data_IF_941245450676
#
_entry.id   IF_941245450676
#
_cell.length_a   1.000
_cell.length_b   1.000
_cell.length_c   1.000
_cell.angle_alpha   90.00
_cell.angle_beta   90.00
_cell.angle_gamma   90.00
#
_symmetry.space_group_name_H-M   'P 1'
#
loop_
_entity.id
_entity.type
_entity.pdbx_description
1 polymer ?
#
# COMPACT_ATOMS: atom_id res chain seq x y z
N UNK A 1 1.28 -7.23 22.45
CA UNK A 1 2.51 -5.94 21.98
C UNK A 1 1.22 -5.26 20.77
N UNK A 2 1.38 -3.39 20.68
CA UNK A 2 0.74 -3.44 19.75
C UNK A 2 1.12 -2.92 18.57
N UNK A 3 0.56 -3.36 17.31
CA UNK A 3 1.08 -3.49 16.71
C UNK A 3 0.31 -1.87 15.18
N UNK A 4 1.17 -2.16 14.33
CA UNK A 4 0.52 -1.00 12.88
C UNK A 4 0.97 -1.30 11.71
N UNK A 5 0.04 -1.19 11.16
CA UNK A 5 0.37 -1.57 9.28
C UNK A 5 0.51 -0.37 8.70
N UNK A 6 1.71 -0.46 8.14
CA UNK A 6 1.65 0.39 6.55
C UNK A 6 1.09 0.53 4.90
N UNK A 7 0.53 1.42 4.60
CA UNK A 7 0.00 1.33 3.73
C UNK A 7 -0.08 2.29 2.27
N UNK A 8 0.83 1.85 1.43
CA UNK A 8 1.74 2.82 0.67
C UNK A 8 0.88 2.63 -0.72
N UNK A 9 0.47 4.05 -1.44
CA UNK A 9 -0.69 3.87 -2.58
C UNK A 9 -0.25 4.80 -3.25
N UNK A 10 0.05 4.49 -4.48
CA UNK A 10 0.63 5.18 -5.89
C UNK A 10 1.84 5.47 -5.60
N UNK A 11 2.36 5.71 -7.21
CA UNK A 11 4.07 6.31 -6.94
C UNK A 11 4.83 7.24 -5.81
N UNK A 12 3.59 8.07 -5.58
CA UNK A 12 4.19 8.71 -4.37
C UNK A 12 4.47 8.35 -2.87
N UNK A 13 3.60 7.44 -2.74
CA UNK A 13 3.23 6.59 -1.28
C UNK A 13 4.05 4.96 -1.25
N UNK A 14 4.54 4.84 -2.44
CA UNK A 14 5.97 3.47 -2.77
C UNK A 14 6.92 4.17 -2.63
N UNK A 15 7.22 5.09 -3.53
CA UNK A 15 8.43 5.93 -3.50
C UNK A 15 9.11 6.21 -1.99
N UNK A 16 8.47 7.20 -1.09
CA UNK A 16 8.35 7.21 0.28
C UNK A 16 8.66 5.79 1.33
N UNK A 17 7.69 5.30 0.81
CA UNK A 17 7.54 3.79 1.66
C UNK A 17 8.76 3.06 1.84
N UNK A 18 9.65 3.00 0.01
CA UNK A 18 10.46 2.82 0.09
C UNK A 18 12.27 2.86 0.51
N UNK A 19 12.02 4.03 1.06
CA UNK A 19 12.96 5.17 1.38
C UNK A 19 12.97 5.21 3.32
N UNK A 20 11.70 4.76 3.61
CA UNK A 20 11.03 4.92 4.49
C UNK A 20 11.53 3.14 5.68
N UNK A 21 11.22 2.54 4.85
CA UNK A 21 11.68 0.93 5.20
C UNK A 21 13.27 0.51 5.12
N UNK A 22 13.70 1.42 4.16
CA UNK A 22 15.33 1.78 4.04
C UNK A 22 15.91 1.91 5.23
N UNK A 23 15.28 2.93 5.70
CA UNK A 23 15.38 4.10 7.17
C UNK A 23 15.82 2.68 8.33
N UNK A 24 14.01 1.99 8.46
CA UNK A 24 13.98 1.24 9.44
C UNK A 24 14.86 0.21 9.59
N UNK A 25 14.79 -0.54 8.26
CA UNK A 25 16.15 -1.67 8.30
C UNK A 25 17.41 -1.05 8.87
N UNK A 26 17.66 -0.17 8.36
CA UNK A 26 18.89 0.55 9.02
C UNK A 26 19.22 0.61 10.46
N UNK A 27 18.15 0.87 11.37
CA UNK A 27 17.84 1.57 12.54
C UNK A 27 17.71 -0.11 13.31
N UNK A 28 17.10 -1.02 13.13
CA UNK A 28 16.62 -1.98 13.59
C UNK A 28 16.84 -3.45 13.12
N UNK A 29 17.56 -3.28 11.93
CA UNK A 29 18.08 -4.74 11.08
C UNK A 29 16.69 -5.32 10.20
N UNK A 30 17.38 -6.26 9.50
CA UNK A 30 16.02 -6.86 8.26
C UNK A 30 14.89 -7.89 8.85
N UNK A 31 13.76 -7.39 8.81
CA UNK A 31 12.24 -8.30 9.33
C UNK A 31 11.68 -7.88 8.28
N UNK A 32 10.27 -8.61 8.39
CA UNK A 32 9.27 -8.55 7.32
C UNK A 32 8.74 -7.73 7.23
N UNK A 33 8.41 -6.60 6.96
CA UNK A 33 7.64 -5.49 7.06
C UNK A 33 5.70 -5.65 7.12
N UNK A 34 5.14 -5.24 8.16
CA UNK A 34 3.66 -5.02 8.07
C UNK A 34 3.10 -3.98 7.63
N UNK A 35 3.85 -3.84 6.00
CA UNK A 35 3.44 -2.92 4.87
C UNK A 35 2.08 -3.86 3.05
N UNK A 36 1.71 -2.68 3.15
CA UNK A 36 0.93 -3.20 1.89
C UNK A 36 1.44 -1.71 0.52
N UNK A 37 1.78 -2.24 -0.71
CA UNK A 37 2.08 -1.45 -1.38
C UNK A 37 0.86 -1.78 -2.37
N UNK A 38 0.37 -0.50 -3.06
CA UNK A 38 -0.61 -1.05 -3.73
C UNK A 38 -0.17 0.68 -4.99
N UNK A 39 -0.27 0.22 -6.03
CA UNK A 39 -0.31 1.45 -7.37
C UNK A 39 -1.44 0.48 -8.22
N UNK A 40 -1.92 1.15 -9.32
CA UNK A 40 -3.07 0.74 -10.38
C UNK A 40 -2.18 0.49 -11.48
N UNK A 41 -0.97 0.76 -11.67
CA UNK A 41 0.10 0.49 -13.02
C UNK A 41 1.26 -0.33 -12.18
N UNK A 42 2.44 -1.32 -13.07
CA UNK A 42 2.85 -2.36 -12.35
C UNK A 42 4.37 -1.32 -11.74
N UNK A 43 4.57 -0.03 -12.56
CA UNK A 43 6.45 0.36 -13.00
C UNK A 43 6.68 0.78 -11.56
N UNK A 44 6.15 1.58 -10.51
CA UNK A 44 6.74 1.68 -9.50
C UNK A 44 7.21 0.48 -8.65
N UNK A 45 5.95 -0.66 -8.66
CA UNK A 45 5.70 -1.50 -7.80
C UNK A 45 7.13 -2.79 -8.09
N UNK A 46 7.34 -2.44 -9.39
CA UNK A 46 8.56 -3.63 -10.18
C UNK A 46 9.67 -3.08 -9.70
N UNK A 47 10.27 -1.71 -9.44
CA UNK A 47 11.20 -1.34 -9.28
C UNK A 47 11.16 -1.40 -7.74
N UNK A 48 10.45 -1.95 -7.02
CA UNK A 48 10.42 -2.08 -5.49
C UNK A 48 10.88 -4.06 -5.14
N UNK A 49 10.21 -4.59 -6.46
CA UNK A 49 10.57 -6.25 -6.92
C UNK A 49 12.06 -6.27 -7.40
N UNK A 50 12.63 -5.14 -8.20
CA UNK A 50 13.79 -5.97 -8.19
C UNK A 50 14.80 -4.99 -7.95
N UNK A 51 14.50 -3.89 -6.99
CA UNK A 51 15.78 -3.17 -6.22
C UNK A 51 16.22 -3.90 -4.81
N UNK A 52 16.61 -3.03 -4.05
CA UNK A 52 17.82 -3.40 -3.44
C UNK A 52 17.14 -4.56 -2.36
N UNK A 53 15.66 -3.50 -1.71
CA UNK A 53 15.04 -4.52 -0.70
C UNK A 53 13.87 -5.50 -1.15
N UNK A 54 14.50 -6.13 -2.83
CA UNK A 54 13.14 -7.22 -3.22
C UNK A 54 12.97 -8.14 -2.17
N UNK A 55 14.14 -8.76 -0.92
CA UNK A 55 13.25 -9.94 -0.48
C UNK A 55 12.88 -9.40 0.73
N UNK A 56 12.63 -8.27 1.28
CA UNK A 56 12.11 -7.40 2.29
C UNK A 56 10.93 -7.67 2.25
N UNK A 57 10.18 -7.35 1.37
CA UNK A 57 8.77 -7.10 1.49
C UNK A 57 8.09 -8.86 0.77
N UNK A 58 6.58 -9.12 1.84
CA UNK A 58 6.39 -10.20 1.16
C UNK A 58 5.53 -10.01 -0.21
N UNK A 59 6.28 -10.96 -1.16
CA UNK A 59 5.30 -10.91 -2.83
C UNK A 59 3.54 -10.57 -2.55
N UNK A 60 2.81 -11.31 -1.79
CA UNK A 60 1.55 -11.04 -2.06
C UNK A 60 1.36 -9.30 -1.12
N UNK A 61 2.41 -8.39 -0.66
CA UNK A 61 2.02 -7.30 -0.06
C UNK A 61 2.27 -6.49 -1.36
N UNK A 62 2.73 -6.70 -2.11
CA UNK A 62 2.92 -5.84 -3.64
C UNK A 62 2.12 -5.87 -4.33
N UNK A 63 0.92 -5.32 -4.67
CA UNK A 63 -0.29 -5.38 -5.46
C UNK A 63 -0.26 -4.04 -6.60
N UNK A 64 -0.40 -4.83 -7.73
CA UNK A 64 0.02 -4.13 -8.61
C UNK A 64 -1.43 -4.47 -9.84
N UNK A 65 -2.30 -2.92 -10.07
CA UNK A 65 -3.09 -3.20 -11.22
C UNK A 65 -2.56 -3.49 -12.89
N UNK A 66 -3.58 -2.90 -13.44
CA UNK A 66 -2.98 -3.57 -15.32
C UNK A 66 -2.57 -1.81 -15.71
N UNK A 67 -4.16 -1.30 -15.44
CA UNK A 67 -4.21 0.19 -15.94
C UNK A 67 -4.07 1.53 -15.00
N UNK A 68 -3.42 2.28 -15.21
CA UNK A 68 -3.57 3.35 -14.47
C UNK A 68 -4.72 4.41 -13.93
N UNK A 69 -4.51 5.53 -13.12
CA UNK A 69 -5.63 6.39 -12.75
C UNK A 69 -5.43 7.62 -13.97
N UNK A 70 -4.42 7.73 -14.11
CA UNK A 70 -4.26 9.07 -15.46
C UNK A 70 -4.10 10.59 -14.76
N UNK A 71 -3.93 10.30 -13.80
CA UNK A 71 -3.72 11.74 -12.94
C UNK A 71 -5.26 12.01 -12.66
N UNK A 72 -6.37 11.27 -12.59
CA UNK A 72 -7.96 11.50 -12.55
C UNK A 72 -8.35 10.81 -11.31
N UNK A 73 -9.11 11.17 -10.19
CA UNK A 73 -9.57 11.22 -9.03
C UNK A 73 -10.64 10.07 -9.22
N UNK A 74 -12.00 10.28 -10.29
CA UNK A 74 -13.03 9.36 -10.42
C UNK A 74 -12.78 8.05 -10.93
N UNK A 75 -11.42 7.75 -11.82
CA UNK A 75 -10.53 6.56 -12.52
C UNK A 75 -10.46 5.96 -11.35
N UNK A 76 -9.35 6.70 -10.66
CA UNK A 76 -8.92 5.56 -8.91
C UNK A 76 -9.96 5.56 -8.19
N UNK A 77 -11.29 5.95 -7.79
CA UNK A 77 -12.51 5.83 -6.82
C UNK A 77 -13.69 5.14 -7.37
N UNK A 78 -13.98 5.53 -8.90
CA UNK A 78 -15.36 5.24 -9.26
C UNK A 78 -15.25 3.46 -10.34
N UNK A 79 -13.77 3.92 -10.67
CA UNK A 79 -13.86 2.71 -12.22
C UNK A 79 -12.50 1.84 -11.32
N UNK A 80 -11.25 2.19 -12.35
CA UNK A 80 -10.53 1.13 -12.14
C UNK A 80 -10.09 0.98 -10.95
N UNK A 81 -10.08 1.65 -9.53
CA UNK A 81 -10.03 1.69 -8.29
C UNK A 81 -11.00 0.39 -7.71
N UNK A 82 -12.08 0.09 -8.11
CA UNK A 82 -13.10 -0.88 -7.98
C UNK A 82 -12.67 -2.04 -8.47
N UNK A 83 -11.72 -2.54 -9.08
CA UNK A 83 -11.62 -3.61 -9.36
C UNK A 83 -10.81 -4.28 -8.59
N UNK A 84 -9.71 -3.68 -8.03
CA UNK A 84 -8.62 -4.08 -6.69
C UNK A 84 -8.94 -4.00 -5.57
N UNK A 85 -9.78 -3.32 -5.27
CA UNK A 85 -10.06 -3.29 -3.87
C UNK A 85 -10.50 -4.10 -2.58
N UNK A 86 -11.24 -5.22 -3.57
CA UNK A 86 -11.11 -6.16 -2.73
C UNK A 86 -10.07 -7.14 -2.51
N UNK A 87 -8.98 -7.23 -3.15
CA UNK A 87 -8.00 -8.18 -3.14
C UNK A 87 -7.33 -7.42 -2.38
N UNK A 88 -6.88 -5.70 -1.90
CA UNK A 88 -6.21 -4.70 -1.44
C UNK A 88 -6.84 -5.29 0.07
N UNK A 89 -8.44 -5.01 0.62
CA UNK A 89 -8.90 -5.30 1.80
C UNK A 89 -8.39 -6.79 2.05
N UNK A 90 -8.38 -7.86 0.92
CA UNK A 90 -7.98 -9.17 1.83
C UNK A 90 -6.48 -8.91 2.35
N UNK A 91 -5.95 -8.14 1.89
CA UNK A 91 -4.05 -8.78 1.66
C UNK A 91 -4.07 -8.00 3.14
N UNK A 92 -4.24 -6.74 3.59
CA UNK A 92 -4.91 -5.85 5.07
C UNK A 92 -5.22 -6.78 5.71
N UNK A 93 -6.24 -7.01 5.68
CA UNK A 93 -7.09 -8.36 6.41
C UNK A 93 -6.25 -9.65 6.82
N UNK A 94 -5.43 -10.18 6.16
CA UNK A 94 -4.55 -11.11 6.61
C UNK A 94 -3.44 -10.38 7.35
N UNK A 95 -3.21 -9.23 7.02
CA UNK A 95 -2.08 -8.11 8.48
C UNK A 95 -2.55 -8.08 9.57
N UNK A 96 -3.62 -8.06 9.32
CA UNK A 96 -4.60 -7.31 10.77
C UNK A 96 -4.65 -8.81 11.40
N UNK A 97 -5.08 -9.91 10.79
CA UNK A 97 -5.02 -11.21 11.68
C UNK A 97 -3.77 -12.00 12.13
N UNK A 98 -3.01 -11.34 11.47
CA UNK A 98 -1.26 -11.74 11.88
C UNK A 98 -0.92 -10.76 13.74
N UNK A 99 -2.05 -10.21 13.74
CA UNK A 99 -1.57 -8.90 15.05
C UNK A 99 -2.09 -9.38 16.23
N UNK A 100 -1.88 -9.23 17.07
CA UNK A 100 -2.67 -9.46 18.41
C UNK A 100 -3.24 -8.36 18.91
N UNK A 101 -3.01 -6.81 18.66
CA UNK A 101 -3.70 -6.22 19.29
C UNK A 101 -2.93 -4.75 18.01
N UNK A 102 -3.84 -4.93 16.72
CA UNK A 102 -3.87 -3.59 15.94
C UNK A 102 -4.11 -2.68 16.35
N UNK A 103 -2.95 -1.55 16.49
CA UNK A 103 -3.43 0.04 16.74
C UNK A 103 -4.17 0.78 15.87
N UNK A 104 -3.61 0.32 14.84
CA UNK A 104 -4.01 1.62 13.31
C UNK A 104 -3.19 0.81 12.19
N UNK A 105 -3.46 2.13 11.21
CA UNK A 105 -3.07 2.21 10.42
C UNK A 105 -2.72 3.63 9.85
N UNK A 106 -1.18 3.11 9.36
CA UNK A 106 -0.77 4.65 8.65
C UNK A 106 -0.36 4.43 6.70
N UNK A 107 -1.32 5.37 6.38
CA UNK A 107 -1.52 5.83 5.25
C UNK A 107 -1.00 6.63 3.99
N UNK A 108 0.23 6.37 3.60
CA UNK A 108 1.10 7.17 2.64
C UNK A 108 0.63 6.86 1.15
N UNK A 109 0.26 8.55 0.74
CA UNK A 109 -0.32 8.83 -0.78
C UNK A 109 0.21 10.46 -0.69
N UNK A 110 -0.69 10.56 -2.11
CA UNK A 110 -0.27 11.90 -2.63
C UNK A 110 -1.72 12.47 -2.98
N UNK A 111 -1.91 13.55 -2.91
CA UNK A 111 -3.00 14.71 -2.89
C UNK A 111 -3.10 14.87 -4.82
N UNK A 112 -1.98 14.64 -5.32
CA UNK A 112 -2.17 15.20 -6.64
C UNK A 112 -2.24 14.10 -7.91
N UNK A 113 -1.89 12.69 -7.58
CA UNK A 113 -2.15 11.61 -8.51
C UNK A 113 -3.76 10.99 -8.37
N UNK A 114 -4.17 10.14 -9.36
CA UNK A 114 -5.13 9.62 -9.39
C UNK A 114 -5.76 8.73 -8.29
N UNK A 115 -4.43 7.97 -8.50
CA UNK A 115 -4.32 6.78 -7.24
C UNK A 115 -4.45 7.26 -6.56
N UNK A 116 -3.23 7.84 -5.85
CA UNK A 116 -3.03 8.71 -4.66
C UNK A 116 -3.80 9.48 -4.02
N UNK A 117 -4.80 9.82 -4.98
CA UNK A 117 -6.14 10.90 -4.13
C UNK A 117 -7.69 10.05 -4.19
N UNK A 118 -7.49 9.33 -5.34
CA UNK A 118 -9.21 8.63 -5.43
C UNK A 118 -9.13 7.08 -5.30
N UNK A 119 -8.19 6.51 -5.50
CA UNK A 119 -8.21 5.18 -4.91
C UNK A 119 -7.91 5.04 -3.44
N UNK A 120 -7.17 5.77 -2.13
CA UNK A 120 -6.57 5.96 -1.24
C UNK A 120 -8.14 6.68 -0.52
N UNK A 121 -9.21 7.48 -1.26
CA UNK A 121 -10.20 7.94 -0.47
C UNK A 121 -11.19 6.59 -0.46
N UNK A 122 -10.97 6.32 -1.51
CA UNK A 122 -12.23 4.73 -1.65
C UNK A 122 -11.88 3.55 -0.83
N UNK A 123 -10.26 3.48 -0.57
CA UNK A 123 -9.40 2.81 0.45
C UNK A 123 -9.98 2.52 1.96
N UNK A 124 -9.91 4.57 2.33
CA UNK A 124 -10.45 4.71 3.18
C UNK A 124 -11.96 4.86 3.72
N UNK A 125 -12.61 5.01 2.97
CA UNK A 125 -14.59 4.55 3.18
C UNK A 125 -14.31 3.27 3.86
N UNK A 126 -13.74 2.18 3.11
CA UNK A 126 -13.71 0.75 3.42
C UNK A 126 -13.10 0.54 4.48
N UNK A 127 -11.73 0.78 4.94
CA UNK A 127 -11.36 0.85 5.83
C UNK A 127 -11.86 0.89 7.58
N UNK A 128 -12.64 2.76 7.13
CA UNK A 128 -13.90 3.02 8.51
C UNK A 128 -14.86 1.60 8.79
N UNK A 129 -15.18 1.03 8.13
CA UNK A 129 -16.27 0.25 7.97
C UNK A 129 -16.15 -1.06 8.54
N UNK A 130 -14.60 -1.67 8.35
CA UNK A 130 -14.19 -2.57 8.95
C UNK A 130 -13.22 -2.95 10.03
N UNK A 131 -12.75 -1.54 10.67
CA UNK A 131 -11.89 -1.37 11.32
C UNK A 131 -12.48 -0.23 12.04
#
# INVERSE_FOLDING_TARGET
>A
MRECISIHVGQAGVQIGNACWELYCLEHGKHVPRAVFVDLEPTVIDEVRTGTYRQLFHPEQLITGKEDAANNYARGHYTIGKEIIDLVLDRIRKLADQCTVLQGFLVFHSFGGGTGSGFTSLLMDCLSVNY
#
